data_IF_949866093270
#
_entry.id   IF_949866093270
#
_cell.length_a   1.000
_cell.length_b   1.000
_cell.length_c   1.000
_cell.angle_alpha   90.00
_cell.angle_beta   90.00
_cell.angle_gamma   90.00
#
_symmetry.space_group_name_H-M   'P 1'
#
loop_
_entity.id
_entity.type
_entity.pdbx_description
1 polymer ?
#
# COMPACT_ATOMS: atom_id res chain seq x y z
N UNK A 1 1.50 -3.85 0.05
CA UNK A 1 0.57 -5.40 0.00
C UNK A 1 1.24 -6.07 0.80
N UNK A 2 0.29 -7.16 1.48
CA UNK A 2 0.76 -7.77 2.81
C UNK A 2 1.18 -9.38 1.38
N UNK A 3 2.03 -9.95 1.65
CA UNK A 3 2.90 -10.79 1.66
C UNK A 3 1.60 -12.08 1.58
N UNK A 4 1.48 -13.10 0.66
CA UNK A 4 0.65 -14.12 0.58
C UNK A 4 1.61 -15.41 -0.09
N UNK A 5 0.62 -16.20 0.19
CA UNK A 5 1.24 -17.68 -0.62
C UNK A 5 2.13 -17.60 -1.91
N UNK A 6 3.80 -18.16 -2.17
CA UNK A 6 3.94 -18.50 -3.42
C UNK A 6 3.54 -18.24 -4.63
N UNK A 7 2.10 -19.47 -4.16
CA UNK A 7 1.15 -19.41 -5.09
C UNK A 7 0.30 -18.51 -5.67
N UNK A 8 0.15 -17.81 -5.35
CA UNK A 8 -0.59 -15.94 -5.88
C UNK A 8 0.19 -15.52 -6.74
N UNK A 9 0.89 -15.95 -7.88
CA UNK A 9 1.60 -15.40 -8.36
C UNK A 9 0.86 -13.75 -8.96
N UNK A 10 -0.26 -13.55 -8.95
CA UNK A 10 -0.66 -12.55 -9.58
C UNK A 10 -0.64 -11.16 -8.53
N UNK A 11 -1.02 -11.77 -7.14
CA UNK A 11 -1.11 -10.84 -6.03
C UNK A 11 0.66 -10.74 -6.22
N UNK A 12 1.49 -11.55 -5.83
CA UNK A 12 3.06 -11.66 -5.61
C UNK A 12 3.55 -10.13 -6.88
N UNK A 13 3.01 -9.86 -7.49
CA UNK A 13 3.33 -9.01 -8.73
C UNK A 13 3.35 -7.82 -8.11
N UNK A 14 2.22 -7.32 -6.99
CA UNK A 14 2.22 -6.30 -6.85
C UNK A 14 3.29 -6.04 -5.36
N UNK A 15 3.32 -7.23 -4.78
CA UNK A 15 4.90 -7.48 -4.21
C UNK A 15 5.79 -6.88 -4.42
N UNK A 16 6.33 -7.11 -5.42
CA UNK A 16 7.58 -7.13 -6.34
C UNK A 16 7.49 -5.76 -6.48
N UNK A 17 6.42 -5.23 -6.75
CA UNK A 17 6.27 -3.61 -7.30
C UNK A 17 6.45 -2.78 -6.47
N UNK A 18 5.58 -2.92 -5.52
CA UNK A 18 5.37 -1.71 -4.75
C UNK A 18 6.82 -2.12 -3.64
N UNK A 19 7.68 -2.95 -3.56
CA UNK A 19 8.92 -3.05 -2.79
C UNK A 19 9.47 -2.20 -3.40
N UNK A 20 9.99 -2.29 -4.74
CA UNK A 20 10.87 -1.40 -5.12
C UNK A 20 10.48 0.13 -5.45
N UNK A 21 8.77 0.11 -5.48
CA UNK A 21 8.65 1.72 -5.72
C UNK A 21 8.77 2.45 -4.67
N UNK A 22 8.31 1.85 -3.25
CA UNK A 22 8.40 2.66 -2.16
C UNK A 22 9.86 2.63 -1.48
N UNK A 23 11.22 1.49 -1.65
CA UNK A 23 12.16 1.82 -1.46
C UNK A 23 12.95 2.00 -2.33
N UNK A 24 13.01 2.50 -3.74
CA UNK A 24 14.06 3.36 -4.71
C UNK A 24 12.74 4.47 -5.13
N UNK A 25 11.77 4.03 -6.00
CA UNK A 25 11.37 5.01 -6.71
C UNK A 25 10.82 6.62 -6.18
N UNK A 26 10.37 6.47 -4.97
CA UNK A 26 9.38 7.80 -4.09
C UNK A 26 10.80 8.10 -3.44
N UNK A 27 12.13 7.55 -2.85
CA UNK A 27 13.12 8.57 -2.48
C UNK A 27 13.57 9.37 -3.29
N UNK A 28 14.18 8.34 -4.93
CA UNK A 28 14.55 9.30 -5.79
C UNK A 28 13.51 10.45 -6.48
N UNK A 29 12.49 10.15 -6.64
CA UNK A 29 11.52 11.39 -6.67
C UNK A 29 11.61 12.30 -5.69
N UNK A 30 11.84 12.60 -4.24
CA UNK A 30 11.59 13.48 -2.96
C UNK A 30 13.13 14.12 -3.68
N UNK A 31 14.13 12.94 -3.44
CA UNK A 31 15.73 13.14 -3.46
C UNK A 31 16.31 13.98 -5.14
N UNK A 32 15.31 14.04 -6.23
CA UNK A 32 15.89 14.81 -6.94
C UNK A 32 14.52 16.22 -7.12
N UNK A 33 13.90 16.37 -6.47
CA UNK A 33 13.13 17.46 -6.02
C UNK A 33 11.70 17.67 -7.06
N UNK A 34 11.52 16.23 -7.54
CA UNK A 34 10.28 16.33 -8.34
C UNK A 34 8.80 16.27 -7.17
N UNK A 35 7.71 15.94 -7.71
CA UNK A 35 6.49 15.61 -7.33
C UNK A 35 6.70 13.81 -6.48
N UNK A 36 6.04 14.37 -5.79
CA UNK A 36 5.89 12.89 -4.87
C UNK A 36 4.44 12.47 -5.09
N UNK A 37 4.11 11.63 -5.88
CA UNK A 37 2.05 11.03 -5.73
C UNK A 37 1.85 10.85 -4.64
N UNK A 38 0.58 11.01 -4.41
CA UNK A 38 0.17 10.28 -3.46
C UNK A 38 -0.50 8.99 -3.64
N UNK A 39 -0.85 8.06 -3.07
CA UNK A 39 -1.22 6.60 -3.11
C UNK A 39 -2.88 6.03 -2.79
N UNK A 40 -3.23 7.16 -2.05
CA UNK A 40 -4.79 7.63 -1.79
C UNK A 40 -4.38 6.89 -0.56
N UNK A 41 -3.65 6.03 0.03
CA UNK A 41 -3.89 5.63 1.29
C UNK A 41 -2.53 6.05 2.15
N UNK A 42 -2.51 6.01 3.19
CA UNK A 42 -1.61 6.55 4.23
C UNK A 42 -0.57 8.34 3.46
N UNK A 43 -1.57 8.92 3.19
CA UNK A 43 -1.32 10.78 2.81
C UNK A 43 -1.87 11.60 3.96
N UNK A 44 -1.22 12.13 4.60
CA UNK A 44 -1.58 13.50 5.16
C UNK A 44 -1.31 14.64 4.10
N UNK A 45 -2.01 15.48 4.23
CA UNK A 45 -2.37 16.70 3.71
C UNK A 45 -2.23 18.00 4.88
N UNK A 46 -1.50 18.87 4.71
CA UNK A 46 -2.15 20.27 5.41
C UNK A 46 -3.25 21.07 5.23
N UNK A 47 -3.77 20.78 6.18
CA UNK A 47 -4.85 21.42 6.08
C UNK A 47 -5.67 22.69 5.05
N UNK A 48 -4.63 23.69 5.49
CA UNK A 48 -4.41 24.74 4.59
C UNK A 48 -4.51 25.36 3.18
N UNK A 49 -3.51 23.43 2.76
CA UNK A 49 -3.13 23.28 0.79
C UNK A 49 -4.55 22.88 0.66
N UNK A 50 -5.13 22.27 1.52
CA UNK A 50 -6.77 21.64 0.96
C UNK A 50 -7.59 22.57 0.94
N UNK A 51 -7.60 23.71 1.63
CA UNK A 51 -8.59 24.69 1.70
C UNK A 51 -8.62 25.52 0.17
N UNK A 52 -7.16 26.15 -0.05
CA UNK A 52 -6.89 26.30 -0.88
C UNK A 52 -7.17 26.28 -1.91
N UNK A 53 -6.76 24.55 -2.07
CA UNK A 53 -7.31 23.72 -3.23
C UNK A 53 -8.65 24.03 -3.61
N UNK A 54 -9.80 23.68 -2.60
CA UNK A 54 -11.04 24.00 -2.72
C UNK A 54 -11.11 25.27 -3.15
N UNK A 55 -10.86 26.52 -2.38
CA UNK A 55 -10.78 27.98 -3.10
C UNK A 55 -10.53 28.19 -4.50
N UNK A 56 -9.91 27.37 -5.01
CA UNK A 56 -8.66 27.87 -6.81
C UNK A 56 -9.92 27.06 -7.41
N UNK A 57 -10.28 25.89 -6.85
CA UNK A 57 -10.61 24.84 -7.86
C UNK A 57 -12.15 24.24 -8.03
N UNK A 58 -12.97 24.97 -6.70
CA UNK A 58 -14.18 24.23 -6.25
C UNK A 58 -14.17 22.90 -5.58
N UNK A 59 -12.93 21.92 -6.04
CA UNK A 59 -12.90 20.67 -5.21
C UNK A 59 -11.85 20.40 -5.28
N UNK A 60 -11.38 19.98 -3.84
CA UNK A 60 -10.46 19.28 -3.89
C UNK A 60 -9.53 18.24 -4.81
N UNK A 61 -10.49 17.15 -4.96
CA UNK A 61 -10.20 16.24 -5.90
C UNK A 61 -10.86 16.16 -6.82
N UNK A 62 -10.63 15.83 -8.19
CA UNK A 62 -11.03 15.48 -9.47
C UNK A 62 -12.05 14.69 -9.50
N UNK A 63 -13.18 14.77 -9.19
CA UNK A 63 -14.27 13.64 -9.75
C UNK A 63 -13.65 13.13 -10.71
N UNK A 64 -13.96 13.66 -12.03
CA UNK A 64 -13.25 13.23 -13.21
C UNK A 64 -12.18 12.50 -13.39
N UNK A 65 -11.13 12.30 -12.31
CA UNK A 65 -9.80 11.65 -12.55
C UNK A 65 -10.12 10.42 -12.02
N UNK A 66 -9.49 9.10 -12.89
CA UNK A 66 -8.88 7.79 -12.48
C UNK A 66 -8.27 7.89 -11.48
N UNK A 67 -7.25 8.43 -11.02
CA UNK A 67 -6.25 8.67 -10.68
C UNK A 67 -5.95 10.09 -9.63
N UNK A 68 -7.08 10.64 -8.96
CA UNK A 68 -7.30 11.67 -8.13
C UNK A 68 -6.25 11.83 -7.02
N UNK A 69 -5.38 10.89 -6.74
CA UNK A 69 -4.45 10.38 -5.79
C UNK A 69 -3.07 10.72 -6.29
N UNK A 70 -2.89 10.09 -7.70
CA UNK A 70 -1.77 11.09 -8.31
C UNK A 70 -2.10 12.15 -8.83
N UNK A 71 -3.15 12.27 -9.74
CA UNK A 71 -3.35 13.99 -9.82
C UNK A 71 -2.78 15.44 -8.97
N UNK A 72 -3.67 15.01 -7.54
CA UNK A 72 -3.06 15.70 -6.03
C UNK A 72 -1.71 16.13 -6.20
N UNK A 73 -1.25 14.72 -5.76
CA UNK A 73 0.35 15.55 -5.91
C UNK A 73 0.85 15.78 -6.97
N UNK A 74 1.06 15.71 -8.25
CA UNK A 74 0.99 16.26 -9.32
C UNK A 74 1.30 18.23 -9.21
N UNK A 75 -0.31 18.04 -8.61
CA UNK A 75 -0.66 19.68 -8.27
C UNK A 75 -0.41 20.56 -7.30
N UNK A 76 0.10 19.58 -6.05
CA UNK A 76 0.54 20.67 -4.87
C UNK A 76 2.04 20.58 -4.86
N UNK A 77 3.03 19.90 -6.08
CA UNK A 77 4.18 20.08 -6.15
C UNK A 77 3.90 21.58 -7.02
N UNK A 78 3.29 21.62 -8.23
CA UNK A 78 3.19 22.66 -9.34
C UNK A 78 3.26 23.69 -8.83
N UNK A 79 2.14 23.76 -7.96
CA UNK A 79 1.79 24.97 -7.08
C UNK A 79 3.28 25.47 -5.98
N UNK A 80 4.33 24.33 -5.81
CA UNK A 80 5.22 24.88 -5.55
C UNK A 80 4.97 24.77 -3.86
N UNK A 81 4.16 23.46 -2.77
CA UNK A 81 4.90 23.33 -1.66
C UNK A 81 5.36 22.29 -1.56
N UNK A 82 5.54 21.90 -0.69
CA UNK A 82 6.81 21.20 -0.27
C UNK A 82 6.07 19.47 0.00
N UNK A 83 6.91 18.40 -0.57
CA UNK A 83 6.40 17.21 -0.68
C UNK A 83 7.56 16.24 0.60
N UNK A 84 6.67 15.49 1.08
CA UNK A 84 7.51 14.40 1.91
C UNK A 84 7.20 13.16 1.95
N UNK A 85 8.52 12.46 1.21
CA UNK A 85 7.95 10.65 1.38
C UNK A 85 8.86 10.24 3.14
N UNK A 86 8.19 9.59 3.26
CA UNK A 86 8.51 9.61 5.42
C UNK A 86 8.67 8.20 5.32
N UNK A 87 9.49 7.24 5.10
CA UNK A 87 9.58 5.74 5.21
C UNK A 87 9.55 5.58 6.38
N UNK A 88 8.92 5.73 7.52
CA UNK A 88 9.10 5.82 8.74
C UNK A 88 8.94 3.84 9.18
N UNK A 89 10.29 3.44 10.66
CA UNK A 89 10.53 1.94 10.84
C UNK A 89 10.10 2.32 12.27
N UNK A 90 9.85 1.10 12.46
CA UNK A 90 9.55 0.38 14.00
C UNK A 90 10.60 0.29 14.30
N UNK A 91 10.82 0.37 16.11
CA UNK A 91 12.41 0.08 16.84
C UNK A 91 12.34 -1.54 16.23
N UNK A 92 11.68 -2.14 15.76
CA UNK A 92 11.76 -4.04 15.18
C UNK A 92 12.37 -3.42 13.66
N UNK A 93 12.25 -2.65 13.06
CA UNK A 93 13.00 -2.63 12.16
C UNK A 93 11.88 -2.83 10.92
N UNK A 94 10.34 -2.95 11.14
CA UNK A 94 9.45 -2.74 10.07
C UNK A 94 9.47 -1.80 9.68
N UNK A 95 8.31 -1.08 8.47
CA UNK A 95 8.04 -0.38 7.99
C UNK A 95 7.15 0.33 8.55
N UNK A 96 6.26 0.98 8.82
CA UNK A 96 5.33 1.55 8.98
C UNK A 96 4.18 1.83 7.70
N UNK A 97 3.20 1.17 7.77
CA UNK A 97 2.84 1.10 6.28
C UNK A 97 1.57 0.79 6.19
N UNK A 98 0.42 1.30 5.26
CA UNK A 98 -0.73 0.80 5.07
C UNK A 98 -0.85 -0.76 4.69
N UNK A 99 -1.42 -1.74 5.17
CA UNK A 99 -1.50 -3.33 4.52
C UNK A 99 -2.94 -3.76 3.87
N UNK A 100 -3.06 -4.15 2.83
CA UNK A 100 -4.20 -4.19 2.03
C UNK A 100 -3.25 -5.46 0.95
N UNK A 101 -4.74 -6.60 0.85
CA UNK A 101 -4.45 -7.40 -0.20
C UNK A 101 -5.11 -6.36 -1.45
N UNK A 102 -3.89 -6.89 -2.74
CA UNK A 102 -4.23 -6.91 -4.25
C UNK A 102 -4.73 -7.99 -5.17
N UNK A 103 -5.36 -7.49 -6.27
CA UNK A 103 -5.83 -8.49 -6.95
C UNK A 103 -5.10 -9.91 -6.86
N UNK A 104 -5.79 -11.01 -6.64
CA UNK A 104 -5.23 -12.75 -6.87
C UNK A 104 -5.36 -13.23 -8.55
N UNK A 105 -6.29 -12.47 -9.01
CA UNK A 105 -6.52 -12.95 -10.36
C UNK A 105 -6.30 -12.00 -11.21
N UNK A 106 -5.46 -12.66 -12.53
CA UNK A 106 -5.21 -11.73 -13.62
C UNK A 106 -6.26 -10.68 -14.43
N UNK A 107 -7.53 -11.05 -14.46
CA UNK A 107 -8.62 -10.08 -14.84
C UNK A 107 -8.86 -8.82 -14.12
N UNK A 108 -8.92 -9.65 -12.95
CA UNK A 108 -8.79 -8.13 -11.59
C UNK A 108 -8.04 -7.55 -11.90
N UNK A 109 -6.37 -7.93 -12.06
CA UNK A 109 -5.10 -7.27 -12.11
C UNK A 109 -5.56 -6.48 -13.67
N UNK A 110 -5.33 -6.86 -14.40
CA UNK A 110 -5.54 -6.00 -15.61
C UNK A 110 -6.59 -5.02 -15.56
N UNK A 111 -7.88 -4.94 -14.85
CA UNK A 111 -8.88 -4.03 -14.85
C UNK A 111 -8.12 -3.08 -13.92
N UNK A 112 -7.77 -3.50 -13.05
CA UNK A 112 -7.09 -2.42 -11.99
C UNK A 112 -5.96 -1.41 -13.01
N UNK A 113 -5.32 -2.08 -13.03
CA UNK A 113 -3.99 -1.60 -14.03
C UNK A 113 -4.47 -0.90 -15.36
N UNK A 114 -5.49 -1.05 -16.07
CA UNK A 114 -6.07 -0.50 -17.38
C UNK A 114 -6.48 1.17 -16.38
N UNK A 115 -7.28 1.04 -15.07
CA UNK A 115 -7.46 2.19 -14.61
C UNK A 115 -6.20 2.91 -14.28
N UNK A 116 -5.34 2.75 -13.63
CA UNK A 116 -3.88 3.50 -13.35
C UNK A 116 -3.31 4.09 -14.84
N UNK A 117 -3.44 3.12 -15.08
CA UNK A 117 -2.38 3.40 -16.67
C UNK A 117 -3.45 4.34 -17.34
N UNK A 118 -4.57 4.16 -17.72
CA UNK A 118 -5.14 5.29 -18.24
C UNK A 118 -5.66 6.90 -17.49
N UNK A 119 -5.77 6.51 -16.29
CA UNK A 119 -5.33 8.13 -15.01
C UNK A 119 -3.99 8.35 -15.15
N UNK A 120 -2.83 7.61 -14.55
CA UNK A 120 -1.26 8.50 -14.69
C UNK A 120 -1.09 8.53 -16.21
N UNK A 121 -0.93 7.91 -16.85
CA UNK A 121 -0.51 7.61 -18.07
C UNK A 121 -0.79 8.53 -19.25
N UNK A 122 -2.05 8.53 -19.46
CA UNK A 122 -3.03 8.84 -20.45
C UNK A 122 -3.65 10.75 -20.25
N UNK A 123 -4.34 10.33 -19.17
CA UNK A 123 -5.50 11.13 -18.87
C UNK A 123 -5.01 12.74 -17.87
N UNK A 124 -3.72 12.36 -16.99
CA UNK A 124 -2.81 12.75 -16.81
C UNK A 124 -1.85 13.72 -17.71
N UNK A 125 -1.67 12.73 -18.89
CA UNK A 125 -0.56 13.35 -19.81
C UNK A 125 -1.89 14.50 -20.38
N UNK A 126 -3.06 14.27 -20.75
CA UNK A 126 -3.75 15.17 -21.93
C UNK A 126 -4.16 16.25 -20.94
N UNK A 127 -3.84 16.40 -19.71
CA UNK A 127 -4.12 17.34 -18.71
C UNK A 127 -3.12 18.35 -18.26
N UNK A 128 -2.48 17.62 -18.03
CA UNK A 128 -0.74 18.11 -17.64
C UNK A 128 0.04 18.39 -18.59
N UNK A 129 -0.04 17.38 -19.82
CA UNK A 129 1.56 17.74 -20.60
C UNK A 129 2.74 17.11 -19.94
N UNK A 130 3.70 18.29 -20.70
CA UNK A 130 5.40 17.93 -20.19
C UNK A 130 5.79 18.86 -19.15
N UNK A 131 5.02 19.82 -18.36
CA UNK A 131 4.88 21.32 -17.60
C UNK A 131 5.87 20.58 -16.90
N UNK A 132 7.15 21.76 -16.38
CA UNK A 132 7.70 21.74 -14.97
C UNK A 132 9.24 21.52 -16.12
N UNK A 133 10.00 21.35 -14.31
CA UNK A 133 11.81 21.68 -15.11
C UNK A 133 11.70 20.01 -15.41
N UNK A 134 13.17 20.04 -16.06
CA UNK A 134 13.77 18.42 -16.78
C UNK A 134 13.35 17.21 -15.70
N UNK A 135 13.62 17.52 -14.30
CA UNK A 135 13.24 16.77 -13.03
C UNK A 135 11.74 16.00 -13.16
N UNK A 136 10.74 16.85 -13.30
CA UNK A 136 9.67 16.63 -12.93
C UNK A 136 9.28 15.75 -14.57
N UNK A 137 9.56 16.30 -15.63
CA UNK A 137 9.21 16.01 -17.29
C UNK A 137 10.23 14.33 -17.20
N UNK A 138 11.21 14.30 -16.63
CA UNK A 138 11.61 13.20 -16.40
C UNK A 138 11.04 11.84 -15.87
N UNK A 139 10.19 12.48 -14.59
CA UNK A 139 9.10 11.30 -13.93
C UNK A 139 8.23 11.39 -14.60
N UNK A 140 7.70 12.56 -15.70
CA UNK A 140 6.35 11.95 -16.52
C UNK A 140 6.41 11.11 -17.27
N UNK A 141 8.19 11.24 -17.70
CA UNK A 141 8.45 10.26 -19.25
C UNK A 141 8.47 8.37 -18.15
N UNK A 142 8.99 8.59 -16.77
CA UNK A 142 9.37 7.40 -16.68
C UNK A 142 7.81 6.97 -16.14
N UNK A 143 6.65 7.57 -15.70
CA UNK A 143 5.54 6.91 -15.63
C UNK A 143 4.43 6.56 -17.06
N UNK A 144 4.69 7.34 -17.54
CA UNK A 144 4.28 7.40 -19.13
C UNK A 144 4.96 6.35 -20.16
N UNK A 145 6.24 5.64 -20.15
CA UNK A 145 7.39 5.21 -20.95
C UNK A 145 6.49 3.32 -21.01
N UNK A 146 5.65 2.67 -19.85
CA UNK A 146 4.68 1.79 -19.56
C UNK A 146 4.08 1.62 -21.18
N UNK A 147 3.78 2.94 -21.52
CA UNK A 147 2.43 3.14 -22.79
C UNK A 147 3.38 1.51 -23.65
N UNK A 148 4.51 2.22 -24.15
CA UNK A 148 5.68 1.33 -25.19
C UNK A 148 6.04 0.41 -24.65
N UNK A 149 6.80 0.29 -23.45
CA UNK A 149 7.95 -0.38 -23.01
C UNK A 149 6.98 -2.05 -22.31
N UNK A 150 5.53 -2.02 -21.48
CA UNK A 150 4.85 -3.16 -21.74
C UNK A 150 4.77 -3.95 -22.54
N UNK A 151 4.02 -3.26 -24.04
CA UNK A 151 4.27 -4.04 -24.99
C UNK A 151 5.41 -5.03 -25.62
N UNK A 152 6.14 -4.25 -25.50
CA UNK A 152 7.86 -4.65 -25.84
C UNK A 152 8.25 -5.39 -24.62
N UNK A 153 8.26 -5.57 -23.62
CA UNK A 153 8.83 -6.35 -22.41
C UNK A 153 7.91 -7.49 -22.70
N UNK A 154 6.78 -7.50 -22.95
CA UNK A 154 5.67 -8.92 -23.83
C UNK A 154 6.43 -10.05 -24.49
N UNK A 155 6.97 -8.70 -25.95
CA UNK A 155 7.39 -9.37 -27.09
C UNK A 155 8.94 -9.91 -27.07
N UNK A 156 9.57 -9.37 -26.48
CA UNK A 156 11.17 -9.75 -25.57
C UNK A 156 10.73 -10.99 -24.98
N UNK A 157 9.99 -11.15 -24.13
CA UNK A 157 9.85 -12.37 -23.37
C UNK A 157 9.30 -13.75 -24.21
N UNK A 158 8.77 -13.33 -25.20
CA UNK A 158 8.16 -14.31 -26.12
C UNK A 158 9.12 -14.88 -27.09
N UNK A 159 10.44 -13.90 -27.38
CA UNK A 159 11.35 -13.89 -28.55
C UNK A 159 12.63 -14.75 -27.59
N UNK A 160 12.55 -13.99 -26.17
CA UNK A 160 13.39 -15.12 -25.07
C UNK A 160 12.92 -16.35 -25.17
N UNK A 161 11.59 -17.00 -24.89
CA UNK A 161 11.66 -18.38 -24.81
C UNK A 161 11.68 -19.20 -26.16
N UNK A 162 11.04 -18.63 -27.29
CA UNK A 162 11.75 -19.03 -28.83
C UNK A 162 12.96 -19.31 -28.92
N UNK A 163 14.17 -18.40 -28.36
CA UNK A 163 15.16 -18.42 -28.64
C UNK A 163 15.85 -19.19 -27.93
N UNK A 164 15.87 -19.38 -26.60
CA UNK A 164 16.00 -20.86 -26.06
C UNK A 164 15.74 -22.11 -26.05
N UNK A 165 14.38 -22.22 -26.64
CA UNK A 165 13.71 -23.34 -27.53
C UNK A 165 14.66 -23.57 -28.65
N UNK A 166 14.60 -23.01 -29.15
CA UNK A 166 15.26 -23.18 -31.03
C UNK A 166 17.10 -23.50 -30.28
N UNK A 167 17.36 -23.18 -29.41
CA UNK A 167 19.00 -23.13 -29.10
C UNK A 167 18.77 -24.57 -28.55
N UNK A 168 17.69 -24.76 -27.59
CA UNK A 168 17.69 -26.43 -26.87
C UNK A 168 17.12 -27.59 -27.68
N UNK A 169 16.42 -27.15 -28.94
CA UNK A 169 16.31 -28.15 -29.89
C UNK A 169 17.31 -28.08 -31.02
N UNK A 170 18.15 -27.30 -31.76
CA UNK A 170 19.77 -27.06 -32.03
C UNK A 170 20.92 -27.94 -31.23
N UNK A 171 20.97 -27.65 -29.96
CA UNK A 171 21.69 -28.74 -29.33
C UNK A 171 21.11 -30.61 -29.51
N UNK A 172 20.38 -30.66 -29.34
CA UNK A 172 19.61 -32.12 -29.24
C UNK A 172 19.87 -32.75 -30.75
N UNK A 173 19.56 -31.88 -31.86
CA UNK A 173 19.79 -32.19 -33.20
C UNK A 173 21.13 -31.89 -33.49
N UNK A 174 22.39 -31.52 -32.58
CA UNK A 174 23.67 -31.13 -33.37
C UNK A 174 23.66 -30.43 -34.29
N UNK A 175 22.53 -29.79 -34.77
CA UNK A 175 22.13 -28.47 -35.94
C UNK A 175 23.28 -27.08 -35.04
N UNK A 176 23.67 -26.36 -35.84
CA UNK A 176 23.78 -25.39 -35.69
C UNK A 176 23.08 -24.42 -35.40
N UNK A 177 23.03 -23.30 -34.85
CA UNK A 177 21.44 -22.60 -34.07
C UNK A 177 21.41 -21.71 -34.98
N UNK A 178 20.25 -21.72 -36.08
CA UNK A 178 20.45 -20.66 -37.13
C UNK A 178 19.93 -19.50 -36.24
N UNK A 179 19.61 -19.26 -35.36
CA UNK A 179 19.27 -17.63 -34.63
C UNK A 179 20.35 -17.09 -34.14
N UNK A 180 21.03 -17.59 -34.13
CA UNK A 180 23.00 -17.17 -33.72
C UNK A 180 22.97 -16.19 -34.09
N UNK A 181 23.53 -14.90 -33.07
CA UNK A 181 23.53 -13.41 -33.58
C UNK A 181 25.17 -13.15 -34.13
N UNK A 182 25.51 -13.23 -34.97
CA UNK A 182 26.84 -13.51 -35.80
C UNK A 182 27.26 -11.59 -35.66
N UNK A 183 26.52 -10.62 -36.15
CA UNK A 183 26.92 -9.21 -36.47
C UNK A 183 27.39 -8.88 -34.73
N UNK A 184 28.94 -8.68 -34.60
CA UNK A 184 29.79 -7.84 -33.73
C UNK A 184 28.98 -6.84 -32.49
N UNK A 185 28.42 -5.93 -33.41
CA UNK A 185 27.93 -4.62 -32.61
C UNK A 185 26.50 -5.16 -32.20
N UNK A 186 25.45 -6.13 -33.19
CA UNK A 186 24.19 -6.76 -32.42
C UNK A 186 24.86 -7.71 -31.39
N UNK A 187 25.83 -8.39 -31.14
CA UNK A 187 26.39 -9.29 -29.86
C UNK A 187 26.94 -8.21 -28.80
N UNK A 188 27.45 -7.05 -29.34
CA UNK A 188 27.50 -6.42 -27.78
C UNK A 188 26.27 -5.69 -27.30
N UNK A 189 25.26 -5.19 -27.88
CA UNK A 189 24.00 -4.63 -27.55
C UNK A 189 23.27 -6.33 -27.04
N UNK A 190 23.36 -6.99 -27.53
CA UNK A 190 22.81 -8.20 -26.88
C UNK A 190 23.11 -8.51 -24.99
N UNK A 191 24.61 -8.20 -25.03
CA UNK A 191 25.38 -8.12 -23.37
C UNK A 191 25.00 -7.21 -22.76
N UNK A 192 24.73 -6.08 -23.59
CA UNK A 192 24.31 -5.11 -22.58
C UNK A 192 23.03 -4.91 -22.11
N UNK A 193 22.22 -5.11 -22.62
CA UNK A 193 20.80 -5.38 -22.95
C UNK A 193 20.56 -6.13 -21.74
N UNK A 194 21.31 -7.72 -21.75
CA UNK A 194 21.30 -8.53 -20.76
C UNK A 194 21.90 -8.52 -19.50
N UNK A 195 23.09 -7.11 -19.46
CA UNK A 195 23.60 -7.29 -18.50
C UNK A 195 22.25 -6.25 -17.38
N UNK A 196 21.91 -5.28 -18.18
CA UNK A 196 20.95 -4.11 -18.06
C UNK A 196 19.74 -4.90 -17.14
N UNK A 197 19.58 -5.85 -17.90
CA UNK A 197 17.78 -6.57 -17.37
C UNK A 197 18.37 -7.42 -15.84
N UNK A 198 19.52 -7.82 -16.17
CA UNK A 198 20.05 -8.63 -14.91
C UNK A 198 20.10 -7.70 -13.86
N UNK A 199 21.12 -6.72 -13.97
CA UNK A 199 20.91 -5.14 -12.60
C UNK A 199 19.55 -5.06 -12.41
N UNK A 200 18.41 -4.51 -13.18
CA UNK A 200 17.45 -4.79 -12.89
C UNK A 200 16.46 -5.55 -11.85
N UNK A 201 17.04 -6.57 -12.48
CA UNK A 201 16.33 -7.89 -11.66
C UNK A 201 16.56 -8.15 -10.26
N UNK A 202 17.97 -7.64 -10.28
CA UNK A 202 18.64 -7.61 -9.08
C UNK A 202 18.50 -7.02 -7.52
N UNK A 203 18.16 -5.63 -8.80
CA UNK A 203 17.53 -4.21 -7.74
C UNK A 203 16.54 -4.81 -7.03
N UNK A 204 15.30 -5.78 -7.57
CA UNK A 204 14.13 -5.55 -7.42
C UNK A 204 14.29 -7.05 -6.54
N UNK A 205 14.75 -7.35 -6.47
CA UNK A 205 15.25 -9.04 -5.57
C UNK A 205 15.54 -8.57 -4.37
N UNK A 206 16.97 -7.28 -4.34
CA UNK A 206 17.19 -7.08 -2.91
C UNK A 206 15.87 -6.28 -2.56
N UNK A 207 14.85 -5.55 -3.03
CA UNK A 207 13.69 -4.34 -2.83
C UNK A 207 12.93 -5.47 -2.02
N UNK A 208 12.58 -6.64 -2.74
CA UNK A 208 11.47 -7.47 -1.87
C UNK A 208 12.61 -8.18 -0.92
N UNK A 209 13.42 -8.79 -0.81
CA UNK A 209 13.96 -9.05 -0.07
C UNK A 209 14.17 -8.30 1.32
N UNK A 210 14.20 -7.30 1.24
CA UNK A 210 14.80 -6.30 2.43
C UNK A 210 12.86 -6.10 3.01
N UNK A 211 11.62 -6.15 2.48
CA UNK A 211 9.96 -6.08 2.98
C UNK A 211 9.52 -7.47 3.13
N UNK A 212 9.48 -8.34 1.90
CA UNK A 212 9.28 -9.56 2.42
C UNK A 212 10.31 -10.41 2.75
N UNK A 213 11.38 -10.67 2.63
CA UNK A 213 12.03 -11.63 3.00
C UNK A 213 12.43 -12.39 2.08
N UNK A 214 13.97 -13.09 1.65
CA UNK A 214 14.85 -13.49 0.47
C UNK A 214 14.24 -14.31 0.01
N UNK A 215 13.36 -15.21 0.75
CA UNK A 215 12.48 -16.61 -0.06
C UNK A 215 11.46 -16.49 -1.18
N UNK A 216 10.66 -14.87 -0.37
CA UNK A 216 9.56 -14.18 -1.28
C UNK A 216 10.53 -13.82 -2.52
N UNK A 217 11.09 -13.15 -2.69
CA UNK A 217 12.40 -12.51 -3.54
C UNK A 217 12.92 -13.17 -4.69
N UNK A 218 12.89 -14.71 -4.66
CA UNK A 218 13.46 -15.71 -5.42
C UNK A 218 12.70 -16.09 -6.93
N UNK A 219 11.20 -15.84 -6.26
CA UNK A 219 10.02 -15.62 -6.95
C UNK A 219 10.08 -15.02 -7.82
N UNK A 220 10.68 -13.49 -7.67
CA UNK A 220 10.64 -12.43 -8.56
C UNK A 220 10.89 -13.04 -10.24
N UNK A 221 11.95 -13.27 -10.47
CA UNK A 221 12.29 -13.59 -12.11
C UNK A 221 11.24 -14.35 -12.62
N UNK A 222 10.41 -15.23 -12.08
CA UNK A 222 9.09 -16.05 -12.29
C UNK A 222 7.86 -15.32 -12.82
N UNK A 223 7.89 -14.71 -11.34
CA UNK A 223 6.96 -13.15 -11.41
C UNK A 223 6.19 -12.64 -12.54
N UNK A 224 7.84 -12.02 -12.65
CA UNK A 224 8.01 -10.99 -13.90
C UNK A 224 7.90 -11.05 -15.25
N UNK A 225 7.63 -12.69 -15.75
CA UNK A 225 6.91 -13.01 -16.96
C UNK A 225 5.56 -12.76 -16.41
N UNK A 226 4.86 -13.21 -15.83
CA UNK A 226 3.53 -13.38 -16.10
C UNK A 226 2.88 -11.95 -15.71
N UNK A 227 3.89 -11.16 -15.05
CA UNK A 227 3.80 -8.94 -14.47
C UNK A 227 3.60 -8.49 -16.26
N UNK A 228 4.75 -8.64 -17.07
CA UNK A 228 4.66 -8.41 -18.17
C UNK A 228 3.62 -8.50 -19.47
N UNK A 229 3.03 -10.09 -18.93
CA UNK A 229 1.56 -10.35 -19.58
C UNK A 229 0.61 -9.44 -19.20
N UNK A 230 0.27 -9.15 -17.61
CA UNK A 230 -0.66 -8.92 -17.32
C UNK A 230 -0.51 -6.82 -17.73
N UNK A 231 0.73 -6.49 -17.72
CA UNK A 231 0.76 -4.96 -17.62
C UNK A 231 0.76 -4.64 -19.50
N UNK A 232 0.84 -5.89 -20.32
CA UNK A 232 1.13 -5.38 -21.75
C UNK A 232 -0.68 -5.47 -21.99
N UNK A 233 -1.23 -6.27 -21.45
CA UNK A 233 -2.92 -6.62 -21.44
C UNK A 233 -3.69 -5.19 -20.89
N UNK A 234 -3.05 -4.74 -19.91
CA UNK A 234 -3.80 -3.46 -18.95
C UNK A 234 -3.64 -2.65 -20.15
N UNK A 235 -2.19 -2.59 -20.47
CA UNK A 235 -1.35 -1.14 -21.27
C UNK A 235 -2.71 -1.27 -23.33
N UNK A 236 -2.71 -2.00 -23.35
CA UNK A 236 -3.91 -2.34 -24.71
C UNK A 236 -4.98 -1.93 -24.77
N UNK A 237 -5.30 -2.48 -23.15
CA UNK A 237 -6.67 -2.13 -23.16
C UNK A 237 -7.31 -0.58 -22.84
N UNK A 238 -6.07 -0.40 -21.66
CA UNK A 238 -6.14 1.34 -21.29
C UNK A 238 -6.34 2.27 -22.97
N UNK A 239 -5.19 1.72 -23.72
CA UNK A 239 -5.34 2.88 -25.16
C UNK A 239 -6.06 2.89 -25.83
N UNK A 240 -6.74 1.02 -26.00
CA UNK A 240 -8.13 0.91 -27.04
C UNK A 240 -9.06 1.89 -26.57
N UNK A 241 -9.46 1.68 -24.77
CA UNK A 241 -10.52 2.01 -24.12
C UNK A 241 -10.50 3.83 -23.83
N UNK A 242 -9.57 4.08 -23.75
CA UNK A 242 -9.38 5.67 -23.93
C UNK A 242 -9.23 6.59 -25.53
N UNK A 243 -8.47 6.02 -26.69
CA UNK A 243 -8.93 6.12 -27.77
C UNK A 243 -10.64 6.08 -28.14
N UNK A 244 -10.89 4.73 -27.99
CA UNK A 244 -12.64 4.94 -28.18
C UNK A 244 -13.59 5.75 -27.60
N UNK A 245 -13.34 6.08 -26.05
CA UNK A 245 -14.10 7.32 -25.49
C UNK A 245 -13.73 8.50 -26.08
N UNK A 246 -12.55 9.05 -26.45
CA UNK A 246 -12.13 10.02 -27.15
C UNK A 246 -12.56 10.15 -28.52
N UNK A 247 -12.99 9.01 -29.24
CA UNK A 247 -13.71 8.76 -30.56
C UNK A 247 -15.29 9.03 -30.43
N UNK A 248 -15.81 8.60 -29.46
CA UNK A 248 -16.85 9.15 -29.09
C UNK A 248 -17.39 9.87 -28.25
N UNK A 249 -16.67 10.69 -27.97
CA UNK A 249 -17.37 11.95 -26.99
C UNK A 249 -17.37 11.37 -25.53
N UNK A 250 -17.55 10.24 -24.93
CA UNK A 250 -17.75 9.76 -23.70
C UNK A 250 -16.87 10.20 -22.80
N UNK A 251 -17.07 10.36 -21.75
CA UNK A 251 -16.31 10.26 -20.36
C UNK A 251 -15.56 9.31 -19.80
N UNK A 252 -14.71 8.89 -18.97
CA UNK A 252 -14.21 7.57 -19.24
C UNK A 252 -14.63 7.50 -17.27
N UNK A 253 -14.92 6.34 -17.56
CA UNK A 253 -16.08 5.65 -16.24
C UNK A 253 -15.03 5.03 -15.64
N UNK A 254 -14.96 5.24 -14.09
CA UNK A 254 -14.24 4.41 -12.87
C UNK A 254 -14.85 3.40 -12.78
N UNK A 255 -14.35 2.13 -13.16
CA UNK A 255 -13.95 0.67 -12.75
C UNK A 255 -13.90 0.69 -11.68
N UNK A 256 -14.59 0.47 -10.34
CA UNK A 256 -14.73 0.00 -9.31
C UNK A 256 -13.82 -0.90 -8.90
N UNK A 257 -12.67 -1.63 -8.31
CA UNK A 257 -12.22 -2.19 -7.85
C UNK A 257 -12.90 -3.04 -6.89
N UNK A 258 -12.68 -4.53 -6.73
CA UNK A 258 -13.06 -5.34 -4.97
C UNK A 258 -11.94 -5.13 -4.47
N UNK A 259 -11.92 -4.78 -3.42
CA UNK A 259 -10.64 -5.16 -2.31
C UNK A 259 -11.10 -5.78 -1.75
N UNK A 260 -10.09 -6.89 -1.15
CA UNK A 260 -10.12 -7.98 -0.09
C UNK A 260 -9.28 -6.93 0.73
N UNK A 261 -10.11 -6.86 2.08
CA UNK A 261 -9.52 -6.51 3.18
C UNK A 261 -8.52 -7.37 4.26
N UNK A 262 -7.50 -7.42 4.53
CA UNK A 262 -6.97 -8.19 5.38
C UNK A 262 -7.80 -8.36 7.04
N UNK A 263 -8.45 -9.59 7.41
CA UNK A 263 -8.86 -9.63 8.68
C UNK A 263 -7.65 -9.08 9.74
N UNK A 264 -8.42 -9.11 11.05
CA UNK A 264 -7.96 -8.44 12.00
C UNK A 264 -6.29 -9.51 12.56
N UNK A 265 -7.28 -10.43 12.01
CA UNK A 265 -5.94 -11.63 12.64
C UNK A 265 -4.40 -11.34 11.76
N UNK A 266 -4.99 -11.34 10.40
CA UNK A 266 -3.41 -11.16 9.29
C UNK A 266 -2.49 -9.58 9.99
N UNK A 267 -3.65 -8.56 10.00
CA UNK A 267 -3.04 -7.48 10.51
C UNK A 267 -2.32 -7.43 12.01
N UNK A 268 -3.05 -8.16 12.58
CA UNK A 268 -2.44 -8.44 14.25
C UNK A 268 -0.94 -9.15 14.09
N UNK A 269 -0.66 -9.84 13.71
CA UNK A 269 1.10 -9.85 13.27
C UNK A 269 2.10 -8.54 12.54
N UNK A 270 0.71 -7.77 12.59
CA UNK A 270 2.07 -6.46 11.85
C UNK A 270 1.86 -5.39 12.75
N UNK A 271 1.04 -5.29 13.84
CA UNK A 271 0.63 -4.45 14.92
C UNK A 271 2.21 -4.03 15.86
N UNK A 272 2.68 -3.47 15.93
CA UNK A 272 3.35 -2.59 16.91
C UNK A 272 3.01 -2.97 18.20
N UNK A 273 3.68 -3.26 18.81
CA UNK A 273 3.92 -2.85 20.20
C UNK A 273 2.99 -1.62 20.74
N UNK A 274 1.99 -1.54 21.88
CA UNK A 274 1.50 -0.58 22.27
C UNK A 274 2.82 0.81 22.85
N UNK A 275 3.85 -0.01 23.10
CA UNK A 275 5.17 0.80 23.54
C UNK A 275 5.52 1.57 22.73
N UNK A 276 5.62 0.84 21.43
CA UNK A 276 6.31 1.73 19.97
C UNK A 276 4.92 2.89 19.73
N UNK A 277 3.64 2.35 20.14
CA UNK A 277 2.33 4.19 19.80
C UNK A 277 2.82 5.11 20.48
N UNK A 278 3.45 4.51 21.91
CA UNK A 278 3.06 5.23 23.00
C UNK A 278 4.70 6.37 23.06
N UNK A 279 5.74 5.77 22.71
CA UNK A 279 6.40 7.14 22.27
C UNK A 279 6.78 7.42 20.64
N UNK A 280 5.96 6.60 19.67
CA UNK A 280 6.42 7.41 18.38
C UNK A 280 5.35 7.90 18.24
N UNK A 281 4.14 8.29 19.06
CA UNK A 281 3.16 9.47 18.81
C UNK A 281 3.46 10.98 19.80
N UNK A 282 4.26 10.60 20.94
CA UNK A 282 5.34 11.16 21.80
C UNK A 282 3.97 10.97 23.04
N UNK A 283 3.14 10.26 23.34
CA UNK A 283 2.43 10.31 24.58
C UNK A 283 3.50 10.04 25.44
N UNK A 284 4.68 9.29 25.55
CA UNK A 284 5.44 9.18 26.82
C UNK A 284 6.92 9.39 25.73
N UNK A 285 8.40 9.82 26.94
CA UNK A 285 9.35 9.62 26.49
C UNK A 285 9.90 8.23 26.37
N UNK A 286 11.06 7.90 25.40
CA UNK A 286 11.36 6.25 25.92
C UNK A 286 12.01 6.00 27.00
N UNK A 287 12.91 7.11 27.55
CA UNK A 287 13.32 7.27 28.72
C UNK A 287 12.43 6.71 29.63
N UNK A 288 11.46 7.74 29.75
CA UNK A 288 10.28 7.39 31.04
C UNK A 288 9.95 6.00 30.77
N UNK A 289 9.16 5.78 29.83
CA UNK A 289 8.73 4.26 29.28
C UNK A 289 9.29 3.44 29.66
N UNK A 290 11.27 3.17 29.28
CA UNK A 290 11.93 2.17 29.80
C UNK A 290 11.95 2.35 31.40
N UNK A 291 11.99 3.42 32.28
CA UNK A 291 12.01 3.25 33.85
C UNK A 291 10.79 2.42 33.97
N UNK A 292 9.81 3.40 33.27
CA UNK A 292 8.26 2.52 34.13
C UNK A 292 8.32 0.96 33.76
N UNK A 293 8.59 0.88 32.72
CA UNK A 293 8.76 -0.79 32.19
C UNK A 293 9.89 -1.58 33.36
N UNK A 294 11.03 -0.92 33.46
CA UNK A 294 11.86 -1.53 34.60
C UNK A 294 11.62 -2.20 36.09
N UNK A 295 10.57 -1.08 36.50
CA UNK A 295 9.36 -1.54 37.38
C UNK A 295 8.72 -2.21 37.59
N UNK A 296 8.10 -3.06 36.44
CA UNK A 296 7.12 -3.22 36.45
C UNK A 296 7.12 -5.16 37.00
N UNK A 297 6.09 -5.50 37.68
CA UNK A 297 5.95 -6.72 38.56
C UNK A 297 5.43 -7.57 37.37
N UNK A 298 6.13 -8.65 37.20
CA UNK A 298 6.26 -9.99 36.22
C UNK A 298 4.46 -10.27 35.82
N UNK A 299 3.75 -10.19 36.69
CA UNK A 299 2.21 -10.09 36.37
C UNK A 299 1.20 -8.90 36.54
N UNK A 300 1.82 -8.37 36.38
CA UNK A 300 0.97 -6.98 36.14
C UNK A 300 0.55 -6.54 34.52
N UNK A 301 -0.61 -5.96 34.29
CA UNK A 301 -0.83 -5.34 33.01
C UNK A 301 -0.63 -4.19 32.84
N UNK A 302 1.08 -4.48 31.42
CA UNK A 302 1.10 -2.94 30.97
C UNK A 302 0.08 -1.63 31.47
N UNK A 303 -0.73 -1.42 30.90
CA UNK A 303 -1.56 -0.31 30.84
C UNK A 303 -1.64 -0.21 32.39
N UNK A 304 -1.86 -0.71 33.37
CA UNK A 304 -2.59 -0.53 34.58
C UNK A 304 -1.46 0.13 35.23
N UNK A 305 0.25 -0.98 35.33
CA UNK A 305 0.95 -0.43 35.53
C UNK A 305 1.50 0.88 34.83
N UNK A 306 1.05 1.29 33.90
CA UNK A 306 1.64 2.80 33.16
C UNK A 306 0.85 4.25 34.01
N UNK A 307 -0.47 3.52 33.92
CA UNK A 307 -1.39 4.27 34.92
C UNK A 307 -1.17 4.41 36.02
N UNK A 308 -1.04 3.46 36.83
CA UNK A 308 -0.74 3.30 38.09
C UNK A 308 0.65 4.22 38.61
N UNK A 309 1.74 3.81 37.85
CA UNK A 309 2.89 4.91 37.86
C UNK A 309 2.87 6.45 37.57
N UNK A 310 1.73 6.68 36.81
CA UNK A 310 1.67 8.30 36.39
C UNK A 310 2.46 8.30 35.28
N UNK A 311 2.86 7.39 34.69
CA UNK A 311 3.86 7.53 33.23
C UNK A 311 3.66 7.87 32.39
N UNK A 312 1.64 7.71 32.05
CA UNK A 312 1.65 8.24 30.98
C UNK A 312 -0.31 8.36 31.25
N UNK A 313 -0.90 9.80 30.83
CA UNK A 313 -1.88 10.31 31.23
C UNK A 313 -2.78 9.00 30.79
N UNK A 314 -4.64 9.21 31.58
CA UNK A 314 -5.46 8.31 30.94
C UNK A 314 -5.97 8.56 29.80
N UNK A 315 -5.68 9.87 29.71
CA UNK A 315 -6.56 10.66 28.36
C UNK A 315 -5.38 10.07 27.05
N UNK A 316 -4.46 9.37 27.38
CA UNK A 316 -3.25 9.82 26.18
C UNK A 316 -3.11 7.89 26.28
N UNK A 317 -3.14 7.50 27.26
CA UNK A 317 -3.50 5.82 27.22
C UNK A 317 -4.34 5.25 26.22
N UNK A 318 -5.61 6.06 26.99
CA UNK A 318 -6.90 5.51 25.86
C UNK A 318 -6.77 6.17 24.38
N UNK A 319 -6.09 7.26 24.03
CA UNK A 319 -5.74 7.24 22.82
C UNK A 319 -4.72 6.79 22.12
N UNK A 320 -3.68 5.92 22.71
CA UNK A 320 -2.80 5.27 22.71
C UNK A 320 -3.47 3.54 22.00
N UNK A 321 -3.61 3.08 23.08
CA UNK A 321 -4.97 2.14 22.75
C UNK A 321 -5.62 2.17 21.06
N UNK A 322 -6.24 3.35 21.08
CA UNK A 322 -7.68 3.19 20.33
C UNK A 322 -6.22 3.51 19.17
N UNK A 323 -5.18 4.10 18.47
CA UNK A 323 -4.18 3.86 18.07
C UNK A 323 -3.81 2.45 17.69
N UNK A 324 -3.40 1.77 18.65
CA UNK A 324 -2.96 0.56 19.12
C UNK A 324 -4.42 -1.05 18.33
N UNK A 325 -5.23 -0.41 18.39
CA UNK A 325 -6.36 -1.32 18.54
C UNK A 325 -7.40 -1.09 17.19
N UNK A 326 -7.24 -0.04 16.70
CA UNK A 326 -7.77 0.31 16.01
C UNK A 326 -9.49 0.59 16.20
N UNK A 327 -9.52 0.45 17.37
CA UNK A 327 -10.93 0.67 18.13
C UNK A 327 -11.11 2.42 18.60
N UNK A 328 -12.16 3.23 18.06
CA UNK A 328 -12.46 4.21 18.57
C UNK A 328 -12.02 4.63 20.22
N UNK A 329 -11.69 5.38 20.88
CA UNK A 329 -11.75 6.07 22.13
C UNK A 329 -12.94 6.12 22.10
N UNK A 330 -14.00 6.28 23.66
CA UNK A 330 -15.02 7.25 23.67
C UNK A 330 -15.00 7.62 25.51
N UNK A 331 -15.33 8.71 25.56
CA UNK A 331 -15.44 9.00 27.02
C UNK A 331 -17.24 9.17 27.10
N UNK A 332 -17.35 8.09 28.27
CA UNK A 332 -18.16 7.70 28.49
C UNK A 332 -18.90 9.01 29.83
N UNK A 333 -19.78 9.06 29.67
CA UNK A 333 -20.30 9.97 30.76
C UNK A 333 -21.60 9.23 31.31
N UNK A 334 -21.45 8.72 32.61
CA UNK A 334 -22.60 7.70 33.53
C UNK A 334 -23.88 8.29 33.08
N UNK A 335 -23.85 9.82 33.13
CA UNK A 335 -25.31 10.10 33.81
C UNK A 335 -26.00 10.58 31.89
N UNK A 336 -25.25 10.25 31.34
CA UNK A 336 -26.00 9.91 30.07
C UNK A 336 -26.56 8.69 29.36
N UNK A 337 -25.99 7.77 30.25
CA UNK A 337 -26.50 6.19 30.31
C UNK A 337 -27.72 6.11 30.44
N UNK A 338 -28.58 5.80 29.57
CA UNK A 338 -29.71 5.12 29.71
C UNK A 338 -30.03 3.99 30.63
N UNK A 339 -31.08 3.98 31.81
CA UNK A 339 -30.70 2.62 32.98
C UNK A 339 -31.69 1.73 31.92
N UNK A 340 -32.23 1.53 31.11
CA UNK A 340 -32.46 0.43 30.21
C UNK A 340 -30.91 -0.61 29.58
N UNK A 341 -30.47 0.91 29.07
CA UNK A 341 -28.99 0.35 28.21
C UNK A 341 -28.20 -0.51 29.47
N UNK A 342 -27.85 0.34 30.26
CA UNK A 342 -27.05 -0.24 31.37
C UNK A 342 -27.39 -1.66 32.02
N UNK A 343 -28.86 -1.79 31.86
CA UNK A 343 -29.18 -3.21 31.98
C UNK A 343 -29.13 -4.61 31.15
N UNK A 344 -28.91 -3.97 29.88
CA UNK A 344 -28.82 -4.86 28.55
C UNK A 344 -28.08 -5.85 28.59
N UNK A 345 -27.07 -6.00 29.13
CA UNK A 345 -25.85 -6.83 29.57
C UNK A 345 -25.93 -7.21 30.75
N UNK A 346 -25.69 -8.67 31.10
CA UNK A 346 -25.69 -9.65 32.39
C UNK A 346 -24.67 -8.97 33.28
N UNK A 347 -24.64 -9.21 34.48
CA UNK A 347 -23.43 -7.92 35.18
C UNK A 347 -22.43 -9.10 35.64
N UNK A 348 -22.43 -10.10 35.28
CA UNK A 348 -21.07 -11.26 35.92
C UNK A 348 -20.22 -11.17 33.86
N UNK A 349 -21.01 -10.72 32.80
CA UNK A 349 -20.38 -10.35 31.61
C UNK A 349 -19.58 -9.32 32.23
N UNK A 350 -20.53 -8.10 31.88
CA UNK A 350 -19.81 -6.89 32.33
C UNK A 350 -18.75 -6.72 32.97
N UNK A 351 -18.60 -7.41 34.27
CA UNK A 351 -17.45 -7.69 35.29
C UNK A 351 -16.12 -8.63 34.59
N UNK A 352 -16.73 -9.68 34.48
CA UNK A 352 -15.61 -10.85 33.22
C UNK A 352 -15.16 -10.29 32.34
N UNK A 353 -15.66 -9.62 31.63
CA UNK A 353 -15.13 -8.98 30.11
C UNK A 353 -14.75 -7.69 30.57
N UNK A 354 -15.21 -6.79 31.15
CA UNK A 354 -14.51 -5.30 31.44
C UNK A 354 -14.76 -4.31 30.46
N UNK A 355 -16.39 -4.97 30.45
CA UNK A 355 -17.48 -3.71 29.67
C UNK A 355 -18.24 -3.22 30.47
N UNK A 356 -18.95 -2.26 29.75
CA UNK A 356 -20.17 -1.39 29.83
C UNK A 356 -20.92 -1.02 28.67
N UNK A 357 -22.49 -1.49 28.77
CA UNK A 357 -22.72 -0.58 27.88
C UNK A 357 -23.11 0.78 27.70
N UNK A 358 -22.80 1.07 26.27
CA UNK A 358 -23.18 2.99 26.61
C UNK A 358 -24.53 3.40 25.99
N UNK A 359 -24.91 2.74 24.35
CA UNK A 359 -25.72 3.38 23.20
C UNK A 359 -26.16 2.12 22.52
N UNK A 360 -27.31 2.27 21.94
CA UNK A 360 -28.09 1.37 20.88
C UNK A 360 -27.79 2.78 19.86
N UNK A 361 -27.25 2.14 19.05
CA UNK A 361 -26.79 3.19 17.58
C UNK A 361 -27.28 1.85 16.53
N UNK A 362 -28.31 2.00 15.16
CA UNK A 362 -28.43 1.21 14.14
C UNK A 362 -28.61 -0.35 14.41
N UNK A 363 -29.26 -0.57 15.36
CA UNK A 363 -29.98 -1.59 15.87
C UNK A 363 -29.10 -2.27 16.52
N UNK A 364 -27.78 -1.77 17.18
CA UNK A 364 -26.46 -2.31 17.57
C UNK A 364 -26.44 -2.20 19.05
N UNK A 365 -25.60 -2.61 20.03
CA UNK A 365 -25.41 -2.38 21.41
C UNK A 365 -23.67 -1.65 21.35
N UNK A 366 -23.33 -0.65 21.55
CA UNK A 366 -22.40 -0.04 21.47
C UNK A 366 -22.00 -0.42 23.30
N UNK A 367 -20.39 -1.12 22.78
CA UNK A 367 -20.55 -1.22 24.63
C UNK A 367 -18.38 -0.50 24.38
N UNK A 368 -18.62 0.14 25.82
CA UNK A 368 -17.30 0.39 26.12
C UNK A 368 -16.36 -0.69 27.08
N UNK A 369 -14.89 -0.67 26.87
CA UNK A 369 -13.85 -1.64 27.27
C UNK A 369 -12.81 -0.86 27.81
N UNK A 370 -12.43 -2.10 28.65
CA UNK A 370 -10.86 -0.88 28.94
C UNK A 370 -9.55 -1.32 28.05
N UNK A 371 -9.88 -2.47 27.48
CA UNK A 371 -9.15 -2.91 25.85
C UNK A 371 -9.82 -3.24 25.02
N UNK A 372 -9.37 -3.74 23.71
CA UNK A 372 -10.03 -4.43 22.68
C UNK A 372 -10.29 -5.86 23.11
N UNK A 373 -11.15 -5.90 22.94
CA UNK A 373 -12.19 -7.26 22.88
C UNK A 373 -10.94 -8.62 22.00
N UNK A 374 -10.92 -9.82 23.01
CA UNK A 374 -10.70 -11.06 22.25
C UNK A 374 -12.02 -11.72 21.04
N UNK A 375 -11.78 -11.83 19.97
CA UNK A 375 -12.64 -12.57 19.05
C UNK A 375 -13.86 -13.16 19.80
N UNK A 376 -13.38 -14.22 20.51
CA UNK A 376 -14.46 -14.74 21.22
C UNK A 376 -15.21 -14.00 22.41
N UNK A 377 -14.49 -13.54 22.77
CA UNK A 377 -15.43 -12.41 23.83
C UNK A 377 -16.34 -11.34 23.45
N UNK A 378 -16.43 -11.11 21.95
CA UNK A 378 -17.16 -10.79 20.61
C UNK A 378 -18.30 -11.73 20.08
N UNK A 379 -18.11 -12.92 20.17
CA UNK A 379 -18.88 -13.58 19.54
C UNK A 379 -19.41 -14.28 21.00
N UNK A 380 -19.46 -14.16 22.19
CA UNK A 380 -20.15 -14.46 23.11
C UNK A 380 -20.58 -13.29 23.57
N UNK A 381 -20.54 -11.95 23.56
CA UNK A 381 -21.51 -10.54 23.81
C UNK A 381 -22.62 -11.05 22.47
N UNK A 382 -22.40 -11.32 21.54
CA UNK A 382 -23.09 -11.31 20.14
C UNK A 382 -23.83 -12.16 20.60
N UNK A 383 -23.88 -13.41 21.54
CA UNK A 383 -24.75 -14.76 21.38
C UNK A 383 -25.91 -14.10 22.70
N UNK A 384 -25.43 -12.57 23.16
CA UNK A 384 -26.78 -12.22 24.04
C UNK A 384 -27.25 -11.33 23.84
N UNK A 385 -27.09 -10.31 22.64
CA UNK A 385 -27.25 -9.23 22.27
C UNK A 385 -28.49 -9.55 20.69
#
# INVERSE_FOLDING_TARGET
>A
PLPTKLSEVTHGIYCDEFAEFQTIDMHARQFSGSFVPSNGVGTGFAREILERLADERGDVFDADSLTEDYEIGVYIHSAGYPQLFAPLRRHEGEYVATREYFPRTARSAIRQRTRWITGIALQCWERRGWRGNWRTRYWFWRDRKGLVANPISLLTNVLFLAGITSWVVAAAEHQPWLLAVRTPALVVLCWLTLSLQCLRMGLRMVCVARVFGASFALAVPLRSFHGNLVNCSATLRALWRYARARWQGHTLVWLKTEHAYPTHAALAQHRGQLTDVLVGCGFVSQQRLSLAIAGMPADTDLCEHLRATGAVSDDDLCKALSLHTGVPSLKVDAGKVKALVARSLPAHLEKRLGVVPVRVHGGKLLVAGRSALSTDALEELQSFT
#
